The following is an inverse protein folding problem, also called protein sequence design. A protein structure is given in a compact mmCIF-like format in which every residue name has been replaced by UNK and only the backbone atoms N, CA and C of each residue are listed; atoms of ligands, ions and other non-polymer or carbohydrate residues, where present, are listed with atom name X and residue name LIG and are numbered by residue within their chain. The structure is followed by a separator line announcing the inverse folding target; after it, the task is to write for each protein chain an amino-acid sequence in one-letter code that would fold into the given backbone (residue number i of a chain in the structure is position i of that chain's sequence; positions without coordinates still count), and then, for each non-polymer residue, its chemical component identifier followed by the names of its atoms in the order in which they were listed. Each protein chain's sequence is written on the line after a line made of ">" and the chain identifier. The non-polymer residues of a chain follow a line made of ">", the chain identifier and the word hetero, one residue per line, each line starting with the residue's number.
data_IF_538266216646
#
_entry.id   IF_538266216646
#
_cell.length_a   1.000
_cell.length_b   1.000
_cell.length_c   1.000
_cell.angle_alpha   90.00
_cell.angle_beta   90.00
_cell.angle_gamma   90.00
#
_symmetry.space_group_name_H-M   'P 1'
#
loop_
_entity.id
_entity.type
_entity.pdbx_description
1 polymer ?
#
# COMPACT_ATOMS: atom_id res chain seq x y z
N UNK A 1 -9.88 -36.49 -8.47
CA UNK A 1 -9.12 -36.40 -7.16
C UNK A 1 -8.54 -34.91 -7.11
N UNK A 2 -8.54 -33.72 -5.89
CA UNK A 2 -8.34 -33.25 -5.36
C UNK A 2 -6.76 -33.29 -5.55
N UNK A 3 -6.07 -31.99 -6.55
CA UNK A 3 -4.26 -31.86 -6.02
C UNK A 3 -4.14 -31.06 -5.15
N UNK A 4 -2.55 -31.75 -5.17
CA UNK A 4 -1.78 -30.96 -3.97
C UNK A 4 -1.96 -29.13 -4.53
N UNK A 5 -1.72 -28.08 -3.38
CA UNK A 5 -1.00 -27.11 -3.77
C UNK A 5 0.03 -26.48 -3.48
N UNK A 6 1.38 -25.96 -4.80
CA UNK A 6 2.37 -25.78 -3.62
C UNK A 6 2.58 -24.12 -4.18
N UNK A 7 3.49 -23.85 -3.44
CA UNK A 7 3.64 -22.52 -3.39
C UNK A 7 5.41 -22.15 -2.26
N UNK A 8 6.20 -21.62 -3.36
CA UNK A 8 7.80 -21.13 -2.52
C UNK A 8 8.16 -23.45 -2.15
N UNK A 9 8.86 -23.39 -1.21
CA UNK A 9 9.45 -24.28 -0.57
C UNK A 9 8.60 -25.36 -0.14
N UNK A 10 7.39 -25.12 0.01
CA UNK A 10 6.29 -25.95 0.77
C UNK A 10 4.73 -26.35 -0.46
N UNK A 11 4.43 -27.65 -0.29
CA UNK A 11 3.10 -28.73 -1.07
C UNK A 11 2.34 -28.80 -0.04
N UNK A 12 1.15 -28.63 -0.42
CA UNK A 12 0.60 -29.13 0.74
C UNK A 12 -1.02 -30.49 -0.02
N UNK A 13 -0.74 -31.06 0.39
CA UNK A 13 -2.12 -32.26 0.32
C UNK A 13 -3.22 -32.16 0.75
N UNK A 14 -4.37 -32.19 0.25
CA UNK A 14 -5.64 -32.52 0.45
C UNK A 14 -5.66 -33.11 1.78
N UNK A 15 -6.31 -31.99 2.81
CA UNK A 15 -6.27 -32.41 4.34
C UNK A 15 -5.21 -32.09 5.19
N UNK A 16 -4.31 -31.25 4.53
CA UNK A 16 -3.17 -30.96 5.56
C UNK A 16 -3.27 -29.25 5.49
N UNK A 17 -2.40 -29.09 6.72
CA UNK A 17 -1.99 -27.39 7.56
C UNK A 17 -0.60 -27.48 6.97
N UNK A 18 0.06 -26.67 6.55
CA UNK A 18 2.07 -26.68 6.23
C UNK A 18 2.45 -25.76 6.22
N UNK A 19 3.32 -25.29 7.04
CA UNK A 19 4.40 -24.02 6.80
C UNK A 19 5.01 -24.25 6.03
N UNK A 20 5.83 -23.18 5.20
CA UNK A 20 6.91 -22.91 4.74
C UNK A 20 7.76 -21.49 4.52
N UNK A 21 7.86 -21.46 3.24
CA UNK A 21 8.89 -20.07 2.71
C UNK A 21 8.43 -19.57 1.42
N UNK A 22 8.44 -18.69 1.13
CA UNK A 22 8.21 -17.82 -0.39
C UNK A 22 9.76 -17.03 -0.12
N UNK A 23 10.80 -17.36 -0.88
CA UNK A 23 12.08 -16.81 -1.14
C UNK A 23 11.93 -15.74 -1.81
N UNK A 24 11.46 -14.33 -1.19
CA UNK A 24 11.95 -13.50 -1.71
C UNK A 24 13.01 -12.65 -2.29
N UNK A 25 14.23 -12.93 -1.28
CA UNK A 25 15.34 -12.27 -1.91
C UNK A 25 16.07 -12.82 -1.74
N UNK A 26 17.54 -13.14 -2.08
CA UNK A 26 19.09 -13.63 -1.78
C UNK A 26 19.76 -12.17 -1.85
N UNK A 27 20.19 -12.09 -0.91
CA UNK A 27 21.30 -11.02 -0.29
C UNK A 27 22.75 -11.07 -0.27
N UNK A 28 23.44 -9.82 -0.80
CA UNK A 28 24.99 -9.78 -0.90
C UNK A 28 25.80 -10.76 0.10
N UNK A 29 25.24 -11.04 1.17
CA UNK A 29 26.11 -11.50 2.63
C UNK A 29 25.30 -13.36 2.25
N UNK A 30 24.71 -13.75 1.62
CA UNK A 30 24.56 -14.84 1.28
C UNK A 30 23.28 -15.18 2.28
N UNK A 31 22.83 -14.48 3.12
CA UNK A 31 21.64 -14.86 3.74
C UNK A 31 20.30 -14.28 2.43
N UNK A 32 19.00 -15.14 2.66
CA UNK A 32 17.79 -14.89 2.05
C UNK A 32 16.61 -14.55 3.14
N UNK A 33 16.16 -13.44 2.48
CA UNK A 33 14.93 -12.44 2.81
C UNK A 33 13.82 -13.64 2.17
N UNK A 34 13.02 -14.40 3.26
CA UNK A 34 11.97 -15.15 2.97
C UNK A 34 10.43 -14.76 3.92
N UNK A 35 9.66 -14.16 3.18
CA UNK A 35 7.95 -14.94 3.71
C UNK A 35 7.71 -15.94 4.06
N UNK A 36 7.38 -15.84 5.13
CA UNK A 36 6.59 -17.05 5.81
C UNK A 36 4.80 -17.05 5.39
N UNK A 37 5.05 -18.64 4.91
CA UNK A 37 3.58 -19.09 4.10
C UNK A 37 3.24 -20.31 5.34
N UNK A 38 1.87 -20.05 5.24
CA UNK A 38 0.78 -20.87 5.80
C UNK A 38 0.23 -21.54 4.57
N UNK A 39 0.13 -22.85 4.07
CA UNK A 39 -0.90 -23.28 3.12
C UNK A 39 -1.87 -24.57 3.91
N UNK A 40 -3.29 -23.74 3.98
CA UNK A 40 -4.19 -24.93 3.95
C UNK A 40 -4.72 -25.67 2.52
N UNK A 41 -5.22 -26.45 2.58
CA UNK A 41 -5.48 -27.24 1.67
C UNK A 41 -6.79 -28.18 2.49
N UNK A 42 -7.76 -27.58 1.73
CA UNK A 42 -9.43 -28.81 2.21
C UNK A 42 -9.23 -29.86 1.59
N UNK A 43 -9.89 -30.92 2.02
CA UNK A 43 -10.06 -32.13 1.67
C UNK A 43 -10.92 -31.97 0.12
N UNK A 44 -12.17 -31.18 -0.18
CA UNK A 44 -12.87 -30.51 -0.89
C UNK A 44 -12.25 -29.83 -2.29
N UNK A 45 -12.61 -30.10 -3.20
CA UNK A 45 -12.51 -29.06 -4.03
C UNK A 45 -13.11 -27.74 -4.08
N UNK A 46 -12.44 -26.67 -4.24
CA UNK A 46 -13.54 -25.23 -3.83
C UNK A 46 -12.18 -23.85 -4.22
N UNK A 47 -12.43 -22.63 -4.00
CA UNK A 47 -11.68 -21.40 -4.16
C UNK A 47 -10.19 -21.68 -3.31
N UNK A 48 -9.52 -20.90 -3.83
CA UNK A 48 -8.48 -20.21 -3.16
C UNK A 48 -8.40 -18.91 -2.97
N UNK A 49 -8.19 -18.38 -1.47
CA UNK A 49 -8.62 -17.65 -1.09
C UNK A 49 -7.19 -17.29 -0.54
N UNK A 50 -6.49 -15.84 -0.60
CA UNK A 50 -5.24 -15.38 -0.28
C UNK A 50 -5.40 -14.09 0.78
N UNK A 51 -4.71 -14.63 2.06
CA UNK A 51 -4.72 -13.74 3.10
C UNK A 51 -3.26 -12.79 3.52
N UNK A 52 -2.94 -11.80 3.31
CA UNK A 52 -1.84 -11.15 3.46
C UNK A 52 -1.85 -10.19 4.04
N UNK A 53 -0.59 -10.28 4.96
CA UNK A 53 -0.55 -9.21 6.41
C UNK A 53 0.86 -8.41 5.96
N UNK A 54 1.47 -7.24 6.75
CA UNK A 54 2.33 -6.53 7.23
C UNK A 54 3.09 -6.55 5.93
N UNK A 55 2.74 -5.79 4.93
CA UNK A 55 3.37 -5.36 3.81
C UNK A 55 4.07 -4.32 4.57
N UNK A 56 3.41 -3.39 5.77
CA UNK A 56 4.01 -2.32 6.29
C UNK A 56 4.28 -3.15 7.22
N UNK A 57 5.90 -3.21 8.09
CA UNK A 57 6.38 -3.81 9.20
C UNK A 57 5.78 -3.72 10.68
N UNK A 58 5.37 -2.39 10.63
CA UNK A 58 4.64 -1.65 11.92
C UNK A 58 3.13 -1.96 12.03
N UNK A 59 2.76 -2.82 10.97
CA UNK A 59 1.20 -3.49 11.13
C UNK A 59 0.89 -4.38 11.86
N UNK A 60 0.99 -4.40 13.29
CA UNK A 60 1.25 -6.01 13.51
C UNK A 60 -0.60 -6.62 13.64
N UNK A 61 -1.36 -5.72 13.80
CA UNK A 61 -2.86 -6.91 14.22
C UNK A 61 -2.95 -7.71 13.08
N UNK A 62 -2.91 -7.96 11.71
CA UNK A 62 -3.24 -8.66 10.83
C UNK A 62 -2.52 -10.37 11.07
N UNK A 63 -1.13 -10.28 11.73
CA UNK A 63 -0.44 -11.05 12.01
C UNK A 63 -1.20 -11.92 12.86
N UNK A 64 -1.18 -11.76 13.75
CA UNK A 64 -2.39 -11.90 15.08
C UNK A 64 -3.66 -12.61 14.59
N UNK A 65 -3.81 -11.65 13.46
CA UNK A 65 -5.74 -12.21 12.74
C UNK A 65 -5.54 -13.49 12.18
N UNK A 66 -4.57 -13.55 11.06
CA UNK A 66 -3.55 -15.04 10.39
C UNK A 66 -3.61 -16.15 11.20
N UNK A 67 -2.60 -15.68 12.28
CA UNK A 67 -2.79 -16.58 13.32
C UNK A 67 -3.53 -17.23 14.14
N UNK A 68 -4.55 -16.87 13.87
CA UNK A 68 -6.10 -17.17 14.99
C UNK A 68 -7.00 -17.63 14.07
N UNK A 69 -6.72 -17.72 12.72
CA UNK A 69 -7.59 -18.00 11.69
C UNK A 69 -7.00 -19.63 11.61
N UNK A 70 -5.45 -20.17 11.81
CA UNK A 70 -5.06 -21.26 11.45
C UNK A 70 -5.26 -22.01 12.72
N UNK A 71 -6.51 -22.24 12.91
CA UNK A 71 -6.92 -23.41 13.42
C UNK A 71 -6.35 -25.19 13.32
N UNK A 72 -5.60 -25.75 14.44
CA UNK A 72 -5.35 -27.27 13.57
C UNK A 72 -6.54 -28.01 13.33
N UNK A 73 -8.00 -28.10 12.97
CA UNK A 73 -8.40 -28.47 12.76
C UNK A 73 -9.26 -27.52 11.30
N UNK A 74 -8.80 -26.77 10.83
CA UNK A 74 -8.99 -25.63 9.70
C UNK A 74 -8.93 -26.76 8.24
N UNK A 75 -8.47 -27.51 8.08
CA UNK A 75 -8.08 -28.20 6.91
C UNK A 75 -9.14 -29.37 6.68
N UNK A 76 -9.99 -29.95 7.99
CA UNK A 76 -11.13 -30.83 7.58
C UNK A 76 -11.50 -29.94 7.49
N UNK A 77 -12.70 -28.83 7.70
CA UNK A 77 -13.28 -28.53 7.70
C UNK A 77 -13.72 -27.15 6.18
N UNK A 78 -12.40 -26.86 5.82
CA UNK A 78 -11.67 -25.71 4.77
C UNK A 78 -12.10 -26.23 3.22
N UNK A 79 -13.07 -26.05 1.70
CA UNK A 79 -13.05 -26.23 0.60
C UNK A 79 -12.62 -25.67 0.21
N UNK A 80 -11.23 -25.71 -0.57
CA UNK A 80 -10.51 -25.26 -1.59
C UNK A 80 -8.93 -25.23 -0.81
N UNK A 81 -8.31 -23.94 -1.22
CA UNK A 81 -7.03 -23.35 -0.38
C UNK A 81 -7.31 -22.10 0.25
N UNK A 82 -6.72 -22.09 1.13
CA UNK A 82 -6.02 -20.78 2.07
C UNK A 82 -4.72 -20.60 1.68
N UNK A 83 -4.59 -19.59 1.49
CA UNK A 83 -3.03 -19.01 1.70
C UNK A 83 -2.82 -18.20 2.25
N UNK A 84 -2.15 -18.03 3.53
CA UNK A 84 -1.67 -17.28 4.63
C UNK A 84 -0.85 -16.71 4.54
N UNK A 85 0.06 -15.38 4.17
CA UNK A 85 1.15 -15.05 4.09
C UNK A 85 1.14 -13.94 5.41
N UNK A 86 1.87 -14.42 6.69
CA UNK A 86 1.71 -13.62 7.45
C UNK A 86 2.65 -12.27 7.80
N UNK A 87 3.41 -12.22 6.64
CA UNK A 87 4.23 -10.96 6.93
C UNK A 87 4.75 -10.99 5.42
N UNK A 88 4.81 -9.83 5.02
CA UNK A 88 5.05 -9.62 3.06
C UNK A 88 6.18 -9.13 3.11
N UNK A 89 6.47 -8.56 4.26
CA UNK A 89 7.58 -7.41 4.88
C UNK A 89 8.59 -7.75 6.16
N UNK A 90 9.21 -9.24 6.67
CA UNK A 90 10.05 -9.31 7.76
C UNK A 90 10.79 -8.19 8.00
N UNK A 91 11.65 -8.04 7.07
CA UNK A 91 12.88 -6.96 7.23
C UNK A 91 11.97 -5.29 8.26
N UNK A 92 10.80 -5.33 7.38
CA UNK A 92 10.33 -4.14 8.14
C UNK A 92 9.96 -4.57 9.90
N UNK A 93 9.08 -5.70 9.53
CA UNK A 93 8.53 -6.20 10.90
C UNK A 93 10.05 -6.73 11.89
N UNK A 94 11.09 -7.00 11.68
CA UNK A 94 11.89 -6.79 12.54
C UNK A 94 12.72 -5.76 12.91
N UNK A 95 12.59 -4.59 12.18
CA UNK A 95 12.85 -3.61 12.59
C UNK A 95 11.76 -2.85 13.34
N UNK A 96 10.52 -2.88 12.99
CA UNK A 96 9.36 -2.44 13.34
C UNK A 96 9.06 -1.18 13.02
N UNK A 97 9.11 -1.02 11.56
CA UNK A 97 9.16 0.24 10.86
C UNK A 97 8.75 -0.17 9.17
N UNK A 98 7.50 0.72 8.70
CA UNK A 98 6.64 0.57 7.95
C UNK A 98 7.56 0.00 6.69
N UNK A 99 8.47 0.33 6.40
CA UNK A 99 9.49 -0.15 5.22
C UNK A 99 10.29 -0.88 5.74
N UNK A 100 11.13 -1.51 4.36
CA UNK A 100 12.24 -2.98 4.61
C UNK A 100 13.60 -1.74 4.59
N UNK A 101 14.39 -2.52 5.36
CA UNK A 101 15.87 -2.61 5.92
C UNK A 101 16.83 -2.74 4.32
N UNK A 102 16.27 -2.90 3.68
CA UNK A 102 16.33 -3.51 2.44
C UNK A 102 16.13 -2.43 1.20
N UNK A 103 14.91 -2.29 1.36
CA UNK A 103 14.70 -0.84 -0.14
C UNK A 103 14.04 0.30 1.19
N UNK A 104 13.76 1.54 0.92
CA UNK A 104 13.60 2.65 1.99
C UNK A 104 12.43 3.08 1.43
N UNK A 105 11.79 2.72 0.27
CA UNK A 105 10.26 2.95 -0.33
C UNK A 105 9.34 2.34 0.35
N UNK A 106 7.89 2.69 0.23
CA UNK A 106 7.23 1.78 0.45
C UNK A 106 6.79 0.44 -0.37
N UNK A 107 6.85 -0.38 0.06
CA UNK A 107 6.50 -1.81 0.11
C UNK A 107 5.70 -2.10 -0.87
N UNK A 108 4.40 -1.08 -0.52
CA UNK A 108 3.33 -1.59 -0.98
C UNK A 108 3.21 -0.39 -2.37
N UNK A 109 4.25 -0.48 -2.42
CA UNK A 109 4.35 0.22 -3.73
C UNK A 109 5.40 -0.11 -5.04
N UNK A 110 5.68 -1.45 -4.57
CA UNK A 110 6.94 -2.62 -4.82
C UNK A 110 6.35 -3.20 -5.76
N UNK A 111 4.89 -3.95 -6.25
CA UNK A 111 4.36 -4.66 -6.93
C UNK A 111 4.44 -4.02 -8.52
N UNK A 112 4.30 -4.69 -9.30
CA UNK A 112 3.84 -4.75 -11.00
C UNK A 112 2.77 -3.93 -11.16
N UNK A 113 3.07 -3.03 -12.12
CA UNK A 113 2.53 -2.01 -12.31
C UNK A 113 1.26 -2.17 -13.63
N UNK A 114 -0.28 -1.24 -13.33
CA UNK A 114 -0.72 -1.54 -13.84
C UNK A 114 -1.29 -0.09 -15.29
N UNK A 115 -1.45 -0.24 -16.40
CA UNK A 115 -0.43 -0.98 -17.26
C UNK A 115 0.77 -1.62 -17.13
N UNK A 116 0.78 -2.76 -17.61
CA UNK A 116 2.90 -2.84 -17.62
C UNK A 116 2.86 -1.81 -18.56
N UNK A 117 3.80 -0.79 -17.98
CA UNK A 117 4.33 0.62 -19.03
C UNK A 117 5.48 -0.62 -19.37
N UNK A 118 5.55 -0.42 -20.99
CA UNK A 118 6.90 -0.91 -21.41
C UNK A 118 8.09 0.17 -21.56
N UNK A 119 8.91 -0.37 -20.81
CA UNK A 119 10.33 0.57 -20.51
C UNK A 119 10.14 1.38 -19.89
N UNK A 120 9.14 1.60 -18.46
CA UNK A 120 8.98 1.89 -17.53
C UNK A 120 9.38 1.31 -15.97
N UNK A 121 9.32 -0.53 -16.49
CA UNK A 121 10.01 -1.10 -15.59
C UNK A 121 11.35 -0.83 -15.76
N UNK A 122 12.00 -0.44 -14.69
CA UNK A 122 13.35 -0.36 -14.31
C UNK A 122 14.21 -1.57 -15.10
N UNK A 123 15.07 -1.32 -16.16
CA UNK A 123 16.34 -2.74 -16.94
C UNK A 123 16.77 -3.35 -15.68
N UNK A 124 17.17 -3.19 -14.47
CA UNK A 124 17.63 -3.59 -13.20
C UNK A 124 16.35 -3.08 -11.58
N UNK A 125 15.35 -4.02 -12.08
CA UNK A 125 14.47 -3.88 -10.64
C UNK A 125 15.07 -4.30 -9.76
N UNK A 126 14.98 -3.28 -8.80
CA UNK A 126 15.18 -3.60 -6.97
C UNK A 126 15.14 -5.07 -6.16
N UNK A 127 15.90 -5.46 -5.67
CA UNK A 127 15.63 -6.59 -4.98
C UNK A 127 14.08 -6.95 -4.35
N UNK A 128 13.89 -6.62 -4.26
CA UNK A 128 11.95 -6.56 -3.50
C UNK A 128 11.18 -6.38 -4.68
N UNK A 129 11.32 -5.68 -5.70
CA UNK A 129 10.31 -5.59 -7.10
C UNK A 129 10.49 -6.41 -7.90
N UNK A 130 11.67 -6.99 -7.97
CA UNK A 130 11.62 -8.71 -8.77
C UNK A 130 11.10 -9.63 -7.53
N UNK A 131 11.44 -9.66 -6.35
CA UNK A 131 10.64 -10.60 -5.10
C UNK A 131 9.38 -10.78 -5.41
N UNK A 132 9.00 -9.38 -5.50
CA UNK A 132 7.15 -8.98 -5.65
C UNK A 132 6.50 -9.27 -6.76
N UNK A 133 7.18 -9.68 -7.76
CA UNK A 133 6.64 -9.63 -9.32
C UNK A 133 6.87 -11.03 -9.11
N UNK A 134 7.74 -11.72 -8.77
CA UNK A 134 7.42 -13.52 -9.00
C UNK A 134 6.10 -13.75 -7.73
N UNK A 135 6.10 -13.05 -6.71
CA UNK A 135 5.43 -13.34 -5.86
C UNK A 135 3.55 -13.20 -6.08
N UNK A 136 3.65 -12.21 -7.15
CA UNK A 136 2.51 -11.82 -7.90
C UNK A 136 2.00 -12.73 -8.95
N UNK A 137 3.15 -13.44 -9.38
CA UNK A 137 2.75 -14.66 -10.53
C UNK A 137 2.31 -15.47 -9.97
N UNK A 138 2.10 -16.14 -8.60
CA UNK A 138 2.10 -16.89 -7.67
C UNK A 138 0.18 -16.41 -7.29
N UNK A 139 0.49 -15.19 -6.61
CA UNK A 139 -1.26 -15.04 -6.65
C UNK A 139 -2.19 -14.50 -7.41
N UNK A 140 -2.30 -15.35 -8.95
CA UNK A 140 -2.98 -14.96 -10.07
C UNK A 140 -3.72 -16.27 -9.90
N UNK A 141 -3.73 -17.19 -9.22
CA UNK A 141 -4.13 -18.38 -8.88
C UNK A 141 -5.01 -18.36 -8.16
N UNK A 142 -5.55 -17.04 -7.30
CA UNK A 142 -6.17 -16.37 -6.41
C UNK A 142 -7.99 -16.50 -6.85
N UNK A 143 -9.14 -16.77 -6.25
CA UNK A 143 -10.46 -15.91 -6.54
C UNK A 143 -10.79 -15.02 -6.01
N UNK A 144 -9.63 -14.97 -4.76
CA UNK A 144 -10.29 -13.27 -3.83
C UNK A 144 -8.87 -13.10 -3.02
N UNK A 145 -8.52 -12.38 -2.60
CA UNK A 145 -7.41 -11.57 -1.86
C UNK A 145 -7.85 -10.86 -1.30
N UNK A 146 -7.74 -10.80 0.43
CA UNK A 146 -7.62 -9.98 1.91
C UNK A 146 -6.30 -9.59 2.39
N UNK A 147 -6.11 -8.11 2.16
CA UNK A 147 -4.46 -8.06 2.29
C UNK A 147 -4.93 -7.11 3.84
N UNK A 148 -4.10 -7.15 4.71
CA UNK A 148 -4.14 -6.94 6.02
C UNK A 148 -3.37 -5.77 6.48
N UNK A 149 -4.37 -4.63 7.05
CA UNK A 149 -3.22 -3.51 7.29
C UNK A 149 -3.83 -2.84 8.68
N UNK A 150 -3.31 -1.63 9.06
CA UNK A 150 -3.34 -1.00 10.11
C UNK A 150 -3.67 0.38 9.74
N UNK A 151 -4.31 1.04 10.15
CA UNK A 151 -4.34 2.35 9.49
C UNK A 151 -3.57 3.62 10.77
N UNK A 152 -4.25 3.59 11.95
CA UNK A 152 -3.66 4.64 13.03
C UNK A 152 -4.31 4.48 14.14
N UNK A 153 -3.44 5.13 15.43
CA UNK A 153 -4.81 6.14 16.73
C UNK A 153 -5.92 6.00 16.39
N UNK A 154 -7.00 5.18 16.95
CA UNK A 154 -8.32 5.70 16.86
C UNK A 154 -9.02 5.32 15.74
N UNK A 155 -8.26 4.92 14.86
CA UNK A 155 -9.03 4.85 13.78
C UNK A 155 -10.46 3.51 13.85
N UNK A 156 -11.56 3.49 13.64
CA UNK A 156 -12.50 2.18 13.39
C UNK A 156 -12.09 1.13 12.44
N UNK A 157 -12.49 0.23 12.66
CA UNK A 157 -11.90 -0.85 11.51
C UNK A 157 -12.97 -0.78 10.20
N UNK A 158 -12.44 -0.85 8.83
CA UNK A 158 -13.28 -0.44 7.80
C UNK A 158 -12.25 -1.53 6.43
N UNK A 159 -13.05 -1.08 5.26
CA UNK A 159 -12.47 -2.09 4.33
C UNK A 159 -12.02 -0.99 3.39
N UNK A 160 -10.74 -0.85 2.39
CA UNK A 160 -10.68 -0.15 1.10
C UNK A 160 -11.03 -0.63 0.15
N UNK A 161 -12.33 -0.12 -1.13
CA UNK A 161 -12.65 -0.61 -2.27
C UNK A 161 -11.68 0.45 -3.23
N UNK A 162 -10.86 -1.11 -3.34
CA UNK A 162 -9.71 0.17 -4.81
C UNK A 162 -10.62 -0.06 -5.82
N UNK A 163 -10.44 1.01 -7.04
CA UNK A 163 -11.36 0.90 -8.24
C UNK A 163 -11.25 0.02 -9.01
N UNK A 164 -11.75 -0.07 -9.95
CA UNK A 164 -12.29 -1.12 -11.00
C UNK A 164 -11.70 -0.38 -11.91
N UNK A 165 -10.79 -0.14 -12.97
CA UNK A 165 -10.54 0.49 -14.17
C UNK A 165 -10.37 -0.28 -15.26
N UNK A 166 -11.15 0.70 -16.45
CA UNK A 166 -10.92 -0.46 -17.78
C UNK A 166 -10.32 0.70 -18.83
N UNK A 167 -10.01 0.46 -19.54
CA UNK A 167 -9.51 1.28 -20.69
C UNK A 167 -10.26 1.18 -22.30
N UNK A 168 -10.94 -0.16 -22.38
CA UNK A 168 -12.05 0.10 -23.77
C UNK A 168 -13.03 -0.19 -23.65
N UNK A 169 -14.19 0.56 -24.39
CA UNK A 169 -15.28 0.08 -23.82
C UNK A 169 -15.83 -0.99 -24.12
N UNK A 170 -15.33 -2.41 -24.68
CA UNK A 170 -15.59 -3.46 -25.00
C UNK A 170 -15.23 -4.24 -23.70
N UNK A 171 -13.90 -3.72 -22.80
CA UNK A 171 -13.98 -4.17 -21.81
C UNK A 171 -14.76 -4.25 -20.77
N UNK A 172 -15.93 -3.05 -20.74
CA UNK A 172 -16.79 -2.74 -19.50
C UNK A 172 -17.86 -3.72 -19.08
N UNK A 173 -18.23 -4.70 -19.53
CA UNK A 173 -18.52 -5.73 -19.62
C UNK A 173 -18.01 -6.96 -18.08
N UNK A 174 -16.51 -7.23 -18.20
CA UNK A 174 -15.40 -7.35 -17.57
C UNK A 174 -15.31 -6.83 -16.80
N UNK A 175 -15.38 -5.16 -16.46
CA UNK A 175 -15.02 -4.29 -15.49
C UNK A 175 -16.85 -4.05 -14.62
N UNK A 176 -17.57 -4.74 -15.07
CA UNK A 176 -18.66 -4.77 -14.31
C UNK A 176 -18.57 -5.83 -13.42
N UNK A 177 -18.47 -7.47 -14.08
CA UNK A 177 -18.69 -8.38 -13.19
C UNK A 177 -17.33 -8.49 -12.48
N UNK A 178 -16.43 -7.89 -12.62
CA UNK A 178 -15.09 -7.34 -11.40
C UNK A 178 -16.20 -6.86 -10.20
N UNK A 179 -16.41 -6.08 -10.71
CA UNK A 179 -16.88 -4.99 -9.62
C UNK A 179 -18.03 -5.60 -8.69
N UNK A 180 -19.01 -6.22 -9.25
CA UNK A 180 -19.81 -6.88 -8.69
C UNK A 180 -19.29 -8.19 -7.73
N UNK A 181 -18.42 -8.87 -8.31
CA UNK A 181 -17.48 -9.78 -7.28
C UNK A 181 -16.69 -9.18 -6.62
N UNK A 182 -16.69 -7.86 -6.45
CA UNK A 182 -15.76 -6.96 -5.54
C UNK A 182 -16.75 -6.71 -4.58
N UNK A 183 -17.78 -6.38 -4.99
CA UNK A 183 -18.87 -5.68 -3.93
C UNK A 183 -19.42 -7.08 -3.37
N UNK A 184 -19.58 -8.16 -3.90
CA UNK A 184 -19.89 -9.44 -2.43
C UNK A 184 -18.56 -9.47 -1.75
N UNK A 185 -17.47 -9.41 -2.41
CA UNK A 185 -16.22 -9.23 -1.06
C UNK A 185 -16.43 -8.55 -0.03
N UNK A 186 -16.66 -7.46 -0.63
CA UNK A 186 -16.67 -6.29 0.61
C UNK A 186 -18.15 -6.17 1.57
N UNK A 187 -18.88 -6.74 0.91
CA UNK A 187 -20.02 -6.86 1.54
C UNK A 187 -19.92 -8.31 3.10
N UNK A 188 -19.34 -9.52 2.44
CA UNK A 188 -18.57 -10.44 3.54
C UNK A 188 -18.77 -10.07 4.46
N UNK A 189 -17.36 -9.46 4.36
CA UNK A 189 -16.51 -8.79 5.67
C UNK A 189 -17.70 -8.48 6.83
N UNK A 190 -18.29 -7.56 6.38
CA UNK A 190 -19.30 -7.35 7.42
C UNK A 190 -18.77 -5.74 8.12
N UNK A 191 -17.65 -5.19 7.72
CA UNK A 191 -16.70 -3.87 8.02
C UNK A 191 -17.20 -3.07 6.82
N UNK A 192 -17.90 -1.63 7.86
CA UNK A 192 -17.31 -0.68 6.43
C UNK A 192 -16.66 -0.18 5.45
N UNK A 193 -17.40 0.28 4.40
CA UNK A 193 -17.11 -0.02 3.34
C UNK A 193 -16.65 1.53 2.95
N UNK A 194 -15.17 2.18 2.45
CA UNK A 194 -14.79 3.21 2.13
C UNK A 194 -14.12 3.16 0.68
N UNK A 195 -14.79 3.73 -0.22
CA UNK A 195 -14.11 3.66 -1.94
C UNK A 195 -12.80 4.35 -1.67
N UNK A 196 -12.03 4.08 -2.50
CA UNK A 196 -10.66 4.67 -2.50
C UNK A 196 -10.46 6.32 -3.63
N UNK A 197 -9.70 6.98 -3.09
CA UNK A 197 -9.82 8.28 -3.81
C UNK A 197 -9.89 8.12 -5.19
N UNK A 198 -10.01 9.44 -6.07
CA UNK A 198 -10.27 9.62 -7.54
C UNK A 198 -8.80 9.15 -8.23
N UNK A 199 -9.24 8.51 -9.44
CA UNK A 199 -8.55 7.98 -10.35
C UNK A 199 -7.35 8.39 -10.61
N UNK A 200 -6.93 9.69 -10.92
CA UNK A 200 -5.76 10.50 -10.88
C UNK A 200 -5.03 10.63 -9.75
N UNK A 201 -5.13 10.77 -8.62
CA UNK A 201 -4.70 10.83 -7.63
C UNK A 201 -4.27 9.11 -7.25
N UNK A 202 -5.01 8.53 -7.53
CA UNK A 202 -5.00 6.84 -7.49
C UNK A 202 -3.42 6.60 -8.23
N UNK A 203 -3.55 6.58 -9.13
CA UNK A 203 -2.35 6.37 -9.90
C UNK A 203 -1.70 7.53 -9.58
N UNK A 204 -1.46 8.71 -9.23
CA UNK A 204 -0.43 9.35 -8.74
C UNK A 204 0.62 9.40 -7.88
N UNK A 205 -0.62 8.47 -6.66
CA UNK A 205 -0.07 7.97 -5.59
C UNK A 205 0.25 6.45 -5.72
N UNK A 206 0.39 5.28 -6.78
CA UNK A 206 0.99 4.30 -7.07
C UNK A 206 -0.01 3.17 -6.63
N UNK A 207 -1.41 3.18 -5.89
CA UNK A 207 -1.92 2.66 -5.24
C UNK A 207 -2.15 1.72 -6.26
N UNK A 208 -2.17 1.88 -7.61
CA UNK A 208 -2.41 0.45 -8.66
C UNK A 208 -1.60 -0.83 -8.20
N UNK A 209 0.14 0.00 -7.75
CA UNK A 209 1.31 -0.90 -7.37
C UNK A 209 1.18 -1.54 -6.06
N UNK A 210 -0.24 -1.15 -5.49
CA UNK A 210 -0.28 -2.10 -3.42
C UNK A 210 -0.68 -3.33 -4.33
N UNK A 211 -0.55 -4.32 -3.51
CA UNK A 211 -1.17 -5.83 -3.14
C UNK A 211 -2.37 -6.00 -4.07
N UNK A 212 -3.08 -5.62 -3.10
CA UNK A 212 -4.80 -5.32 -3.61
C UNK A 212 -4.93 -4.91 -4.60
N UNK A 213 -4.27 -3.71 -4.71
CA UNK A 213 -4.38 -2.77 -6.84
C UNK A 213 -3.60 -3.20 -7.97
N UNK A 214 -3.01 -4.51 -7.33
CA UNK A 214 -1.99 -5.12 -8.88
C UNK A 214 -2.68 -6.38 -8.97
N UNK A 215 -3.79 -7.32 -7.33
CA UNK A 215 -4.66 -8.00 -7.92
C UNK A 215 -5.64 -7.93 -8.73
N UNK A 216 -6.53 -6.25 -8.20
CA UNK A 216 -7.43 -6.16 -8.77
C UNK A 216 -7.36 -5.85 -10.27
N UNK A 217 -6.16 -4.90 -10.60
CA UNK A 217 -6.14 -4.28 -11.56
C UNK A 217 -5.46 -5.02 -12.87
N UNK A 218 -4.74 -5.63 -12.46
CA UNK A 218 -3.70 -6.74 -13.35
C UNK A 218 -3.93 -8.30 -13.35
N UNK A 219 -4.24 -8.82 -12.45
CA UNK A 219 -5.29 -10.21 -12.31
C UNK A 219 -6.25 -10.09 -12.39
N UNK A 220 -7.39 -9.36 -12.69
CA UNK A 220 -8.33 -9.01 -12.24
C UNK A 220 -9.01 -9.82 -11.33
N UNK A 221 -8.43 -10.27 -9.80
CA UNK A 221 -9.17 -10.82 -8.80
C UNK A 221 -10.13 -9.66 -7.92
N UNK A 222 -11.03 -9.98 -7.33
CA UNK A 222 -11.50 -9.12 -6.31
C UNK A 222 -10.63 -9.18 -5.24
N UNK A 223 -9.84 -7.94 -4.80
CA UNK A 223 -9.12 -7.80 -3.89
C UNK A 223 -9.55 -6.55 -3.04
N UNK A 224 -9.09 -6.75 -1.48
CA UNK A 224 -9.50 -5.85 -0.48
C UNK A 224 -8.52 -5.43 0.18
N UNK A 225 -8.42 -4.29 0.86
CA UNK A 225 -7.25 -4.09 1.81
C UNK A 225 -8.45 -3.75 3.10
N UNK A 226 -8.25 -4.14 4.21
CA UNK A 226 -8.45 -4.06 5.59
C UNK A 226 -8.09 -3.32 6.60
N UNK A 227 -8.86 -2.66 6.97
CA UNK A 227 -7.75 -1.36 8.10
C UNK A 227 -8.31 -1.72 9.59
N UNK A 228 -7.37 -2.35 10.02
CA UNK A 228 -7.66 -2.98 11.49
C UNK A 228 -6.83 -1.89 12.84
N UNK A 229 -7.39 -0.56 12.19
CA UNK A 229 -7.62 0.12 13.69
C UNK A 229 -5.45 0.24 13.78
N UNK A 230 -5.14 0.39 14.76
CA UNK A 230 -3.67 0.86 15.70
C UNK A 230 -2.91 0.33 14.78
N UNK A 231 -1.20 0.84 14.45
CA UNK A 231 -0.47 0.34 14.32
C UNK A 231 0.89 0.56 15.72
N UNK A 232 1.39 -0.73 15.22
CA UNK A 232 2.60 -1.03 16.12
C UNK A 232 1.69 -1.41 17.21
N UNK A 233 0.62 -2.13 17.86
CA UNK A 233 -0.14 -2.56 18.64
C UNK A 233 -1.18 -3.56 18.53
N UNK A 234 -1.08 -4.81 18.87
CA UNK A 234 -2.78 -5.40 18.36
C UNK A 234 -3.44 -4.60 19.90
N UNK A 235 -4.45 -4.57 19.17
CA UNK A 235 -6.03 -4.20 19.77
C UNK A 235 -6.69 -5.41 19.70
N UNK A 236 -6.73 -5.50 21.00
CA UNK A 236 -8.25 -7.58 20.93
C UNK A 236 -9.74 -7.21 19.99
N UNK A 237 -9.89 -5.53 19.90
CA UNK A 237 -11.35 -5.63 19.47
C UNK A 237 -11.58 -5.66 17.93
N UNK A 238 -10.03 -4.82 17.22
CA UNK A 238 -9.94 -4.68 15.81
C UNK A 238 -9.05 -6.09 15.60
N UNK A 239 -8.49 -6.81 16.23
CA UNK A 239 -8.21 -8.23 15.90
C UNK A 239 -9.32 -9.04 15.60
N UNK A 240 -10.55 -8.98 16.58
CA UNK A 240 -11.06 -9.99 16.91
C UNK A 240 -12.49 -9.31 15.41
N UNK A 241 -12.29 -7.90 14.79
CA UNK A 241 -12.91 -8.00 14.10
C UNK A 241 -12.31 -8.57 12.36
N UNK A 242 -11.06 -8.56 12.26
CA UNK A 242 -10.30 -9.30 11.52
C UNK A 242 -10.55 -10.42 11.49
N UNK A 243 -10.63 -11.60 12.32
CA UNK A 243 -11.06 -12.91 12.37
C UNK A 243 -12.24 -12.82 12.12
N UNK A 244 -13.55 -12.02 12.43
CA UNK A 244 -14.91 -12.95 11.49
C UNK A 244 -14.57 -11.92 10.28
N UNK A 245 -13.94 -10.81 9.44
CA UNK A 245 -14.03 -10.45 8.24
C UNK A 245 -13.62 -11.62 7.73
N UNK A 246 -12.38 -12.23 8.24
CA UNK A 246 -11.67 -13.54 7.17
C UNK A 246 -12.47 -14.46 7.03
N UNK A 247 -13.42 -15.48 8.74
CA UNK A 247 -13.62 -16.31 8.23
C UNK A 247 -15.50 -15.89 7.23
N UNK A 248 -15.78 -14.53 7.40
CA UNK A 248 -16.96 -14.64 6.36
C UNK A 248 -16.36 -14.49 4.82
N UNK A 249 -15.38 -14.18 4.65
CA UNK A 249 -15.26 -14.20 3.51
C UNK A 249 -14.82 -15.31 3.08
N UNK A 250 -14.17 -16.42 4.34
CA UNK A 250 -14.21 -17.75 3.64
C UNK A 250 -15.24 -18.32 3.56
N UNK A 251 -16.20 -18.12 4.10
CA UNK A 251 -17.86 -18.53 4.26
C UNK A 251 -18.64 -18.02 2.70
N UNK A 252 -18.31 -16.79 2.65
CA UNK A 252 -18.84 -16.28 1.45
C UNK A 252 -18.39 -16.76 0.09
N UNK A 253 -17.33 -16.83 -0.14
CA UNK A 253 -16.79 -17.76 -1.19
C UNK A 253 -16.97 -19.44 -0.89
N UNK A 254 -17.80 -20.10 0.01
CA UNK A 254 -18.46 -21.08 0.26
C UNK A 254 -17.26 -22.17 0.86
N UNK A 255 -15.77 -21.75 1.36
CA UNK A 255 -14.57 -22.35 1.86
C UNK A 255 -15.22 -22.94 3.31
N UNK A 256 -15.73 -21.83 3.80
CA UNK A 256 -16.29 -22.28 5.45
C UNK A 256 -18.28 -22.65 4.95
N UNK A 257 -18.38 -23.67 5.95
CA UNK A 257 -20.35 -23.80 6.04
C UNK A 257 -20.59 -23.15 7.29
N UNK A 258 -21.68 -22.36 7.10
CA UNK A 258 -22.71 -21.70 8.08
C UNK A 258 -22.90 -19.94 7.72
N UNK A 259 -23.72 -19.23 7.94
CA UNK A 259 -24.05 -18.19 7.67
C UNK A 259 -22.77 -17.17 7.88
N UNK A 260 -22.85 -15.92 7.64
CA UNK A 260 -21.90 -15.02 8.29
C UNK A 260 -21.95 -14.19 9.43
N UNK A 261 -21.29 -14.29 10.38
CA UNK A 261 -21.08 -13.61 11.65
C UNK A 261 -21.28 -12.59 11.45
N UNK A 262 -21.86 -12.39 12.48
CA UNK A 262 -22.17 -10.38 13.06
C UNK A 262 -20.76 -9.98 13.55
N UNK A 263 -20.45 -8.79 12.46
CA UNK A 263 -19.81 -7.86 13.07
C UNK A 263 -20.13 -7.19 14.85
N UNK A 264 -19.33 -7.30 15.50
CA UNK A 264 -19.20 -7.18 17.13
C UNK A 264 -18.18 -7.02 17.87
N UNK A 265 -18.18 -5.57 18.65
CA UNK A 265 -16.91 -5.76 19.57
C UNK A 265 -16.15 -4.35 18.81
N UNK A 266 -16.52 -3.34 17.77
CA UNK A 266 -16.27 -2.59 16.93
C UNK A 266 -17.69 -1.41 16.98
N UNK A 267 -17.09 -0.25 16.60
CA UNK A 267 -17.95 0.64 16.30
C UNK A 267 -18.30 0.13 14.71
N UNK A 268 -18.96 0.51 14.18
CA UNK A 268 -19.45 0.16 13.09
C UNK A 268 -20.78 1.81 12.52
N UNK A 269 -19.74 2.39 11.86
CA UNK A 269 -20.69 3.65 12.03
C UNK A 269 -21.62 3.39 10.20
N UNK A 270 -22.74 4.07 11.21
CA UNK A 270 -24.00 4.13 9.73
C UNK A 270 -23.79 4.86 8.79
N UNK A 271 -23.83 5.33 7.57
CA UNK A 271 -23.49 5.70 6.41
C UNK A 271 -24.13 5.53 5.73
N UNK A 272 -25.64 6.68 5.17
CA UNK A 272 -26.46 6.23 4.16
C UNK A 272 -26.20 6.49 2.76
N UNK A 273 -25.10 6.54 2.57
CA UNK A 273 -24.30 6.84 1.08
C UNK A 273 -23.19 6.53 1.44
N UNK A 274 -22.55 6.13 -0.32
CA UNK A 274 -21.30 5.67 -0.45
C UNK A 274 -20.14 6.73 -0.19
N UNK A 275 -19.51 6.76 1.23
CA UNK A 275 -17.98 7.49 1.13
C UNK A 275 -17.11 6.93 0.64
N UNK A 276 -16.17 8.29 0.67
CA UNK A 276 -14.79 7.97 -0.22
C UNK A 276 -13.60 8.66 0.84
N UNK A 277 -12.55 7.59 0.45
CA UNK A 277 -11.55 7.96 1.80
C UNK A 277 -10.76 10.28 0.97
N UNK A 278 -10.44 10.71 2.14
CA UNK A 278 -9.98 11.99 1.66
C UNK A 278 -8.55 11.74 2.73
N UNK A 279 -7.84 13.12 2.15
CA UNK A 279 -6.23 12.75 2.75
C UNK A 279 -6.18 13.80 3.76
N UNK A 280 -7.36 14.92 3.86
CA UNK A 280 -7.10 16.24 4.67
C UNK A 280 -8.74 15.94 5.79
N UNK A 281 -8.34 16.05 6.95
CA UNK A 281 -9.27 16.46 7.67
C UNK A 281 -10.29 17.94 7.37
N UNK A 282 -11.00 18.20 6.46
CA UNK A 282 -11.88 19.12 7.12
C UNK A 282 -12.77 19.00 7.99
N UNK A 283 -12.27 19.47 9.58
CA UNK A 283 -13.18 20.09 9.98
C UNK A 283 -14.04 21.51 9.66
N UNK A 284 -15.46 21.20 9.13
CA UNK A 284 -16.02 22.77 8.99
C UNK A 284 -15.62 23.68 9.88
N UNK A 285 -14.71 24.58 9.56
CA UNK A 285 -14.17 25.68 10.58
C UNK A 285 -15.73 26.45 10.93
N UNK A 286 -16.17 25.91 12.14
CA UNK A 286 -17.04 27.11 12.50
C UNK A 286 -16.16 28.64 12.44
N UNK A 287 -16.64 28.93 11.66
CA UNK A 287 -15.76 30.21 11.70
C UNK A 287 -16.23 31.42 13.15
N UNK A 288 -15.46 30.94 14.05
CA UNK A 288 -15.18 32.10 15.27
C UNK A 288 -14.48 32.87 15.18
N UNK A 289 -15.01 34.27 14.32
CA UNK A 289 -13.78 35.09 14.09
C UNK A 289 -13.66 35.01 15.53
N UNK A 290 -11.52 35.17 15.51
CA UNK A 290 -11.05 35.22 16.02
C UNK A 290 -10.97 36.98 16.85
N UNK A 291 -11.35 37.22 18.36
CA UNK A 291 -11.39 38.17 18.73
C UNK A 291 -10.27 39.01 18.17
N UNK A 292 -11.10 40.42 17.42
CA UNK A 292 -10.32 41.48 17.17
C UNK A 292 -9.22 41.85 17.93
N UNK A 293 -7.60 41.21 17.84
CA UNK A 293 -6.71 41.94 18.82
C UNK A 293 -6.99 43.54 19.09
N UNK A 294 -7.35 43.71 20.12
CA UNK A 294 -7.47 45.35 20.80
C UNK A 294 -6.09 45.56 20.20
N UNK A 295 -5.82 46.97 19.39
CA UNK A 295 -4.33 47.58 18.83
C UNK A 295 -3.89 47.88 20.35
N UNK A 296 -2.61 47.04 20.08
CA UNK A 296 -1.96 47.55 20.84
C UNK A 296 -1.33 49.08 21.09
N UNK A 297 -1.30 50.48 21.82
CA UNK A 297 -0.45 51.28 21.47
C UNK A 297 0.40 51.15 21.07
N UNK A 298 1.04 52.36 19.93
CA UNK A 298 1.95 52.33 19.26
C UNK A 298 3.30 52.90 20.19
N UNK A 299 4.39 51.85 20.67
CA UNK A 299 5.56 52.42 21.07
C UNK A 299 6.83 53.22 19.85
N UNK A 300 6.42 54.70 20.06
CA UNK A 300 7.49 55.31 19.44
C UNK A 300 9.46 54.48 19.44
N UNK A 301 9.79 54.09 18.56
CA UNK A 301 10.99 54.03 18.33
C UNK A 301 11.73 54.96 18.20
N UNK A 302 12.72 55.23 19.16
CA UNK A 302 13.68 56.06 18.73
C UNK A 302 14.97 55.59 17.77
N UNK A 303 15.64 56.55 17.05
CA UNK A 303 16.30 56.59 15.87
C UNK A 303 17.64 55.68 16.37
N UNK A 304 18.47 54.97 15.80
CA UNK A 304 19.48 54.56 16.00
C UNK A 304 20.95 55.27 15.92
N UNK A 305 21.76 55.21 16.34
CA UNK A 305 23.17 55.87 17.18
C UNK A 305 24.19 55.68 15.88
N UNK A 306 24.44 56.35 15.20
CA UNK A 306 25.76 56.03 14.21
C UNK A 306 27.34 55.68 15.22
N UNK A 307 27.50 54.48 14.69
CA UNK A 307 29.26 54.33 15.39
C UNK A 307 30.53 55.24 14.29
N UNK A 308 30.79 56.15 15.32
CA UNK A 308 32.00 56.60 15.55
C UNK A 308 33.37 55.86 14.44
N UNK A 309 33.72 56.34 13.65
CA UNK A 309 35.14 55.88 13.62
C UNK A 309 36.40 55.88 14.32
N UNK A 310 37.20 55.06 14.51
CA UNK A 310 38.38 54.93 14.71
C UNK A 310 39.39 54.39 13.98
N UNK A 311 40.68 55.38 14.08
CA UNK A 311 41.84 54.90 13.14
C UNK A 311 42.65 53.77 13.14
N UNK A 312 43.58 52.86 12.01
CA UNK A 312 44.31 51.90 12.13
C UNK A 312 45.93 52.41 12.39
N UNK A 313 46.84 52.33 13.20
CA UNK A 313 47.62 50.71 13.04
C UNK A 313 48.88 50.99 13.94
N UNK A 314 49.78 49.91 14.26
CA UNK A 314 50.40 48.91 13.69
C UNK A 314 50.43 47.46 14.72
N UNK A 315 51.18 46.80 13.22
CA UNK A 315 51.12 44.82 14.13
C UNK A 315 52.31 44.54 15.22
N UNK A 316 52.32 43.77 15.95
CA UNK A 316 53.21 42.81 16.28
C UNK A 316 52.66 41.31 17.06
N UNK A 317 53.79 40.17 16.07
CA UNK A 317 53.99 39.17 17.33
C UNK A 317 53.38 38.01 16.56
N UNK A 318 54.12 37.57 16.22
CA UNK A 318 54.26 35.89 16.18
C UNK A 318 54.47 35.02 16.96
N UNK A 319 52.91 33.90 17.92
CA UNK A 319 53.98 32.52 18.26
C UNK A 319 53.39 31.69 17.66
N UNK A 320 54.55 30.67 17.57
CA UNK A 320 53.92 29.00 16.72
C UNK A 320 53.55 28.72 17.67
N UNK A 321 52.12 27.38 18.01
CA UNK A 321 52.49 26.36 18.09
C UNK A 321 52.08 25.00 17.48
N UNK A 322 53.03 24.45 17.18
CA UNK A 322 53.31 22.79 16.62
C UNK A 322 52.57 21.73 16.85
N UNK A 323 52.01 21.37 16.06
CA UNK A 323 50.70 19.56 16.82
C UNK A 323 50.65 18.64 15.60
N UNK A 324 51.84 18.28 14.93
CA UNK A 324 51.94 16.74 14.69
C UNK A 324 50.30 16.39 13.87
N UNK A 325 50.79 16.21 12.30
CA UNK A 325 50.66 15.45 11.60
C UNK A 325 51.18 14.12 11.50
N UNK A 326 50.07 13.12 11.68
CA UNK A 326 51.08 11.68 11.66
C UNK A 326 51.11 11.08 10.40
N UNK A 327 52.93 10.69 9.54
CA UNK A 327 52.56 10.12 8.10
C UNK A 327 52.10 8.95 8.17
N UNK A 328 51.18 8.80 7.07
CA UNK A 328 51.15 7.73 6.43
C UNK A 328 51.94 7.03 5.35
N UNK A 329 53.00 5.91 5.84
CA UNK A 329 54.27 5.69 4.88
C UNK A 329 53.86 4.86 4.13
N UNK A 330 54.05 4.64 2.97
CA UNK A 330 53.80 3.88 1.38
C UNK A 330 53.58 2.14 1.40
N UNK A 331 52.22 1.28 0.97
CA UNK A 331 52.84 0.11 0.93
C UNK A 331 53.71 -0.48 -0.23
N UNK A 332 53.90 -1.88 0.31
CA UNK A 332 54.51 -2.22 -0.88
C UNK A 332 53.69 -3.14 -2.15
N UNK A 333 54.13 -3.36 -3.31
CA UNK A 333 53.17 -3.68 -4.20
C UNK A 333 53.01 -5.60 -4.15
N UNK A 334 52.25 -5.65 -3.91
CA UNK A 334 51.80 -7.39 -4.43
C UNK A 334 51.81 -8.32 -6.21
N UNK A 335 52.88 -8.97 -5.84
CA UNK A 335 53.10 -9.56 -7.00
C UNK A 335 51.76 -10.36 -8.22
N UNK A 336 52.07 -10.48 -9.37
CA UNK A 336 51.66 -11.07 -10.32
C UNK A 336 51.87 -12.56 -10.28
N UNK A 337 50.67 -13.28 -10.83
CA UNK A 337 51.33 -14.70 -11.63
C UNK A 337 50.93 -14.42 -12.70
N UNK A 338 51.88 -15.05 -13.90
CA UNK A 338 51.50 -14.70 -15.25
C UNK A 338 51.81 -16.44 -16.16
N UNK A 339 50.98 -16.68 -16.61
CA UNK A 339 51.14 -17.78 -17.68
C UNK A 339 49.86 -18.97 -17.55
N UNK A 340 49.52 -19.61 -18.98
CA UNK A 340 49.79 -19.63 -19.87
C UNK A 340 48.88 -20.53 -20.62
N UNK A 341 48.50 -19.75 -21.72
CA UNK A 341 47.22 -20.37 -22.73
C UNK A 341 47.35 -20.15 -23.66
N UNK A 342 47.86 -20.48 -25.31
CA UNK A 342 47.91 -20.19 -26.50
C UNK A 342 46.61 -21.19 -27.05
N UNK A 343 45.97 -20.38 -28.02
CA UNK A 343 46.05 -20.05 -29.41
C UNK A 343 44.80 -19.69 -30.01
N UNK A 344 44.27 -18.47 -31.08
CA UNK A 344 44.58 -18.53 -32.15
C UNK A 344 43.62 -18.61 -33.38
N UNK A 345 43.45 -17.29 -33.78
CA UNK A 345 42.76 -16.47 -34.63
C UNK A 345 42.46 -16.97 -36.21
N UNK A 346 41.97 -15.95 -36.90
CA UNK A 346 41.23 -15.27 -37.56
C UNK A 346 40.03 -15.00 -38.28
N UNK A 347 39.14 -14.35 -38.42
CA UNK A 347 37.97 -13.90 -39.25
C UNK A 347 37.36 -12.67 -38.91
N UNK A 348 37.21 -11.74 -39.16
CA UNK A 348 37.62 -10.90 -40.47
C UNK A 348 36.12 -9.38 -40.92
N UNK A 349 36.45 -8.76 -40.52
CA UNK A 349 35.18 -7.84 -41.45
C UNK A 349 34.07 -7.61 -40.73
N UNK A 350 33.61 -6.45 -41.13
CA UNK A 350 33.85 -5.07 -40.94
C UNK A 350 32.34 -4.18 -40.43
N UNK A 351 33.18 -2.77 -40.03
CA UNK A 351 32.22 -1.68 -39.50
C UNK A 351 31.02 -1.12 -40.39
N UNK A 352 29.83 -1.39 -40.63
CA UNK A 352 28.96 -0.30 -41.20
C UNK A 352 28.39 0.55 -40.15
N UNK A 353 28.62 2.36 -40.43
CA UNK A 353 27.65 3.38 -40.13
C UNK A 353 26.40 3.04 -41.29
N UNK A 354 25.52 3.31 -40.67
CA UNK A 354 24.29 4.28 -41.46
C UNK A 354 24.04 5.25 -40.34
N UNK A 355 23.87 6.64 -40.86
CA UNK A 355 23.68 7.12 -41.52
C UNK A 355 22.24 7.68 -41.35
N UNK A 356 21.81 8.83 -40.62
CA UNK A 356 20.55 9.56 -40.00
C UNK A 356 19.30 9.43 -40.70
N UNK A 357 18.32 9.17 -40.46
CA UNK A 357 17.10 9.24 -40.89
C UNK A 357 15.96 10.08 -39.50
N UNK A 358 15.10 10.81 -40.15
CA UNK A 358 14.60 11.25 -39.25
C UNK A 358 13.05 10.49 -38.50
N UNK A 359 13.09 10.52 -37.31
CA UNK A 359 11.83 9.75 -36.67
C UNK A 359 11.08 11.22 -36.95
N UNK A 360 9.97 10.14 -37.42
CA UNK A 360 8.25 10.93 -37.27
C UNK A 360 7.86 10.84 -35.84
N UNK A 361 7.50 11.73 -35.29
CA UNK A 361 6.88 11.95 -33.69
C UNK A 361 5.43 11.64 -33.85
N UNK A 362 5.47 9.95 -33.44
CA UNK A 362 4.45 9.72 -32.92
C UNK A 362 4.20 10.02 -31.76
N UNK A 363 3.36 11.05 -31.08
CA UNK A 363 2.97 11.31 -30.04
C UNK A 363 1.58 10.16 -29.66
N UNK A 364 1.90 9.20 -28.94
CA UNK A 364 0.36 8.65 -28.52
C UNK A 364 0.03 9.19 -27.39
N UNK A 365 -1.28 9.92 -28.26
CA UNK A 365 -2.62 10.41 -27.50
C UNK A 365 -2.79 9.32 -26.64
N UNK A 366 -2.31 9.22 -25.09
CA UNK A 366 -2.88 8.37 -24.09
C UNK A 366 -4.21 8.89 -24.24
N UNK A 367 -5.51 8.14 -24.19
CA UNK A 367 -6.75 7.91 -24.00
C UNK A 367 -6.94 8.21 -22.13
N UNK A 368 -7.72 8.98 -21.75
CA UNK A 368 -7.88 8.72 -20.48
C UNK A 368 -8.53 7.57 -20.30
N UNK A 369 -7.75 6.72 -18.85
CA UNK A 369 -8.68 5.55 -18.52
C UNK A 369 -9.77 5.53 -17.92
N UNK A 370 -11.04 5.18 -18.59
CA UNK A 370 -12.49 5.58 -18.50
C UNK A 370 -12.93 5.00 -17.10
N UNK A 371 -14.07 5.72 -16.17
CA UNK A 371 -14.61 5.25 -14.91
C UNK A 371 -15.95 4.83 -15.20
N UNK A 372 -16.20 3.33 -14.44
CA UNK A 372 -17.42 3.30 -13.69
C UNK A 372 -18.03 4.11 -13.49
N UNK A 373 -19.29 4.62 -14.15
CA UNK A 373 -20.11 5.81 -13.14
C UNK A 373 -20.87 5.01 -11.54
N UNK A 374 -20.60 5.33 -11.00
CA UNK A 374 -21.28 5.00 -9.61
C UNK A 374 -23.20 4.65 -9.83
N UNK A 375 -23.26 3.72 -9.54
CA UNK A 375 -24.56 3.28 -9.26
C UNK A 375 -25.74 3.97 -8.34
N UNK A 376 -26.35 5.64 -9.47
CA UNK A 376 -27.14 5.75 -8.92
C UNK A 376 -27.97 5.32 -8.23
N UNK A 377 -28.68 5.46 -6.68
CA UNK A 377 -29.59 5.21 -6.25
C UNK A 377 -30.72 5.53 -6.46
N UNK A 378 -31.77 4.64 -6.23
CA UNK A 378 -33.23 4.84 -6.85
C UNK A 378 -33.30 5.95 -6.13
N UNK A 379 -33.99 7.33 -7.11
CA UNK A 379 -34.49 8.16 -6.72
C UNK A 379 -36.18 7.95 -5.28
N UNK A 380 -35.75 8.91 -4.75
CA UNK A 380 -36.98 9.80 -4.36
C UNK A 380 -36.85 11.17 -3.20
N UNK A 381 -37.78 11.70 -3.86
CA UNK A 381 -38.16 13.47 -3.18
C UNK A 381 -39.18 12.77 -1.94
N UNK A 382 -38.01 13.56 -1.14
CA UNK A 382 -38.43 14.46 0.32
C UNK A 382 -37.55 15.45 0.81
N UNK A 383 -37.48 16.65 0.35
CA UNK A 383 -37.06 17.84 1.09
C UNK A 383 -37.62 17.80 2.64
N UNK A 384 -37.11 17.52 3.75
CA UNK A 384 -37.49 17.96 5.32
C UNK A 384 -36.26 18.30 6.26
N UNK A 385 -35.88 19.76 6.19
CA UNK A 385 -35.41 19.65 7.33
C UNK A 385 -35.47 20.22 8.56
N UNK A 386 -35.01 19.06 9.30
CA UNK A 386 -34.91 19.03 10.91
C UNK A 386 -34.30 19.23 11.58
N UNK A 387 -34.02 20.12 12.67
CA UNK A 387 -32.69 20.99 13.62
C UNK A 387 -32.34 19.84 13.92
N UNK A 388 -30.90 20.05 14.39
CA UNK A 388 -30.03 18.57 15.73
C UNK A 388 -30.09 19.66 16.62
N UNK A 389 -30.56 19.40 17.87
CA UNK A 389 -30.28 19.79 19.48
C UNK A 389 -28.88 19.40 19.65
N UNK A 390 -28.38 19.98 19.96
CA UNK A 390 -26.97 19.71 20.40
C UNK A 390 -26.65 19.53 22.14
N UNK A 391 -26.19 18.48 23.11
CA UNK A 391 -25.90 18.50 24.41
C UNK A 391 -24.41 19.14 24.70
N UNK A 392 -23.82 19.90 25.20
CA UNK A 392 -22.64 20.51 25.67
C UNK A 392 -21.38 19.74 25.83
N UNK A 393 -20.58 20.87 25.41
CA UNK A 393 -18.79 20.52 25.42
C UNK A 393 -18.55 20.32 26.96
N UNK A 394 -17.36 19.41 27.14
CA UNK A 394 -16.49 19.50 28.61
C UNK A 394 -15.30 19.44 28.08
N UNK A 395 -14.26 20.49 28.45
CA UNK A 395 -13.33 20.39 27.93
C UNK A 395 -12.03 19.69 28.25
N UNK A 396 -10.91 19.84 27.18
CA UNK A 396 -9.81 19.37 27.77
C UNK A 396 -8.89 19.21 27.21
N UNK A 397 -7.47 20.15 26.95
CA UNK A 397 -6.84 20.68 26.51
C UNK A 397 -5.52 20.01 25.58
N UNK A 398 -4.80 20.52 24.39
CA UNK A 398 -4.00 20.35 23.28
C UNK A 398 -2.80 20.07 24.31
N UNK A 399 -2.30 19.08 23.28
CA UNK A 399 -0.74 18.94 22.84
C UNK A 399 -0.55 18.04 21.70
N UNK A 400 0.42 18.50 20.83
CA UNK A 400 0.74 17.99 19.51
C UNK A 400 1.27 16.42 19.09
N UNK A 401 0.59 15.77 18.45
CA UNK A 401 0.89 15.23 17.51
C UNK A 401 0.29 14.79 16.37
N UNK A 402 0.46 15.12 14.97
CA UNK A 402 -0.61 15.12 14.10
C UNK A 402 -1.03 14.05 13.85
N UNK A 403 -2.63 13.29 14.01
CA UNK A 403 -3.57 12.67 14.26
C UNK A 403 -4.40 13.07 12.78
N UNK A 404 -4.10 12.11 11.75
CA UNK A 404 -4.40 11.85 10.50
C UNK A 404 -6.18 11.48 11.20
N UNK A 405 -6.78 12.24 11.13
CA UNK A 405 -8.36 11.88 11.20
C UNK A 405 -9.06 11.70 9.75
N UNK A 406 -9.39 10.16 9.26
CA UNK A 406 -10.05 9.67 7.74
C UNK A 406 -11.40 10.84 7.97
N UNK A 407 -11.76 11.91 6.95
CA UNK A 407 -12.92 12.71 6.41
C UNK A 407 -13.32 12.06 5.54
N UNK A 408 -14.59 11.29 6.02
CA UNK A 408 -15.50 11.31 4.95
C UNK A 408 -16.47 11.91 4.05
N UNK A 409 -16.16 11.92 2.45
CA UNK A 409 -16.99 13.16 1.88
C UNK A 409 -17.86 12.46 1.23
N UNK A 410 -19.28 12.57 1.22
CA UNK A 410 -20.49 12.69 0.21
C UNK A 410 -20.08 12.34 -0.84
N UNK A 411 -20.37 10.96 -1.71
CA UNK A 411 -20.01 11.49 -3.07
C UNK A 411 -21.43 12.25 -3.94
N UNK A 412 -21.39 13.41 -4.31
CA UNK A 412 -22.53 13.71 -5.15
C UNK A 412 -21.76 13.87 -6.42
N UNK A 413 -23.03 12.78 -7.07
CA UNK A 413 -22.99 12.72 -8.60
C UNK A 413 -23.51 13.86 -9.12
N UNK A 414 -22.79 15.17 -9.32
CA UNK A 414 -22.62 16.35 -10.07
C UNK A 414 -22.61 16.10 -11.51
N UNK A 415 -23.82 15.63 -12.57
CA UNK A 415 -22.97 15.67 -13.65
C UNK A 415 -23.53 17.07 -14.16
N UNK A 416 -22.46 17.98 -14.78
CA UNK A 416 -22.35 18.54 -15.72
C UNK A 416 -21.73 18.53 -16.90
N UNK A 417 -22.95 17.67 -17.95
CA UNK A 417 -22.11 17.92 -18.92
C UNK A 417 -21.61 19.14 -19.50
N UNK A 418 -20.78 19.64 -19.79
CA UNK A 418 -20.20 20.88 -20.94
C UNK A 418 -20.01 20.05 -22.19
N UNK A 419 -20.93 19.97 -22.85
CA UNK A 419 -20.38 19.65 -24.43
C UNK A 419 -19.80 21.02 -24.64
N UNK A 420 -18.72 20.44 -25.62
CA UNK A 420 -17.86 21.53 -26.46
C UNK A 420 -17.73 21.11 -27.66
N UNK A 421 -18.56 21.12 -28.28
CA UNK A 421 -17.74 20.74 -30.24
C UNK A 421 -18.01 22.29 -30.70
N UNK A 422 -16.96 22.37 -31.89
CA UNK A 422 -15.82 21.46 -32.19
C UNK A 422 -14.91 22.65 -31.68
#
# INVERSE_FOLDING_TARGET
>A
MTTSFALGDVVAAPGELVHGWFELATLPTGHRERLPIVLVRGREPGPTVWVTANIHGDEVTGLSVIHALLEADLADRLRGTLVAIPSLNPAGLHARQRVSYLDRRDPNRLFPDFPPEPGQGSDHPAVLEAGYARLFAEMRRADYLVDLHCYGLRACCFIIRDRVLYRRPEDLPAARELADRLDALCNWTGLPVVNEIPSDRYLQARLHRSVSGTALLQARIPAITVELGLTGAVDPAARQAGIIACRNVLRGAGMLPGELEPMVGIPIPRVEFPVMRDLVPRARDRHRPLPRRARRPRVRRRPPRHPQRHPRAPAAGRRRRAGRRRRLGPRPPARRPLLRGRGGGPHGRPRHRPAGRARPELRPRERPLTRLPDRACPSDHARTDMPVRTCPEGQSSNSGTGTSVVSFRRVCSSSMSAGFTP
#
